data_IF_482214587777
#
_entry.id   IF_482214587777
#
_cell.length_a   1.000
_cell.length_b   1.000
_cell.length_c   1.000
_cell.angle_alpha   90.00
_cell.angle_beta   90.00
_cell.angle_gamma   90.00
#
_symmetry.space_group_name_H-M   'P 1'
#
loop_
_entity.id
_entity.type
_entity.pdbx_description
1 polymer ?
#
# COMPACT_ATOMS: atom_id res chain seq x y z
N UNK A 1 18.83 26.36 -9.91
CA UNK A 1 17.46 26.25 -10.33
C UNK A 1 16.40 25.11 -10.42
N UNK A 2 15.52 25.57 -9.56
CA UNK A 2 14.36 24.74 -9.57
C UNK A 2 13.51 25.15 -10.51
N UNK A 3 13.15 26.07 -11.12
CA UNK A 3 11.77 26.56 -11.74
C UNK A 3 11.53 25.92 -12.75
N UNK A 4 11.96 24.80 -13.38
CA UNK A 4 12.02 23.82 -14.86
C UNK A 4 10.85 22.92 -14.32
N UNK A 5 11.22 22.06 -13.13
CA UNK A 5 10.64 20.67 -12.56
C UNK A 5 9.13 21.31 -11.89
N UNK A 6 9.05 21.92 -11.67
CA UNK A 6 7.79 22.74 -11.25
C UNK A 6 6.89 22.99 -12.11
N UNK A 7 7.17 23.99 -13.17
CA UNK A 7 6.49 24.10 -14.60
C UNK A 7 5.95 22.58 -15.07
N UNK A 8 6.76 21.70 -15.36
CA UNK A 8 6.51 20.35 -15.49
C UNK A 8 5.25 19.80 -15.20
N UNK A 9 5.29 19.57 -14.01
CA UNK A 9 4.61 19.36 -12.91
C UNK A 9 3.40 19.39 -13.12
N UNK A 10 3.30 21.18 -13.09
CA UNK A 10 1.83 21.80 -13.30
C UNK A 10 1.07 21.63 -14.60
N UNK A 11 2.13 20.91 -15.66
CA UNK A 11 1.71 21.17 -17.23
C UNK A 11 1.28 19.67 -16.93
N UNK A 12 1.42 18.57 -16.48
CA UNK A 12 0.91 17.28 -16.44
C UNK A 12 -0.45 16.91 -15.31
N UNK A 13 -0.68 18.28 -14.34
CA UNK A 13 -1.72 18.09 -13.28
C UNK A 13 -2.89 18.82 -14.40
N UNK A 14 -2.73 19.07 -15.72
CA UNK A 14 -3.54 19.97 -16.66
C UNK A 14 -3.90 18.83 -17.69
N UNK A 15 -3.01 17.54 -17.72
CA UNK A 15 -3.20 16.65 -18.81
C UNK A 15 -3.51 15.23 -17.92
N UNK A 16 -4.58 14.51 -18.91
CA UNK A 16 -4.95 13.48 -18.08
C UNK A 16 -4.13 12.10 -18.25
N UNK A 17 -4.00 10.86 -17.45
CA UNK A 17 -2.95 10.21 -17.36
C UNK A 17 -3.60 8.90 -17.29
N UNK A 18 -3.11 7.71 -17.71
CA UNK A 18 -3.35 6.16 -17.74
C UNK A 18 -2.57 5.75 -16.96
N UNK A 19 -3.11 5.18 -15.68
CA UNK A 19 -2.01 4.86 -15.03
C UNK A 19 -1.60 3.43 -15.41
N UNK A 20 -0.46 2.63 -15.29
CA UNK A 20 -0.24 1.09 -15.57
C UNK A 20 1.03 0.48 -14.82
N UNK A 21 1.47 0.53 -13.89
CA UNK A 21 2.17 0.18 -12.71
C UNK A 21 2.77 -0.98 -13.03
N UNK A 22 3.85 -1.20 -13.89
CA UNK A 22 4.25 -2.34 -14.49
C UNK A 22 6.14 -2.06 -14.74
N UNK A 23 6.81 -3.57 -14.22
CA UNK A 23 7.87 -3.84 -14.19
C UNK A 23 8.38 -3.54 -16.18
N UNK A 24 9.47 -2.52 -16.68
CA UNK A 24 9.84 -3.01 -17.95
C UNK A 24 11.05 -3.05 -18.24
N UNK A 25 11.58 -3.81 -19.37
CA UNK A 25 12.97 -3.49 -19.56
C UNK A 25 12.89 -2.12 -19.83
N UNK A 26 14.05 -1.58 -19.84
CA UNK A 26 14.63 -0.06 -20.68
C UNK A 26 16.10 -0.12 -21.14
N UNK A 27 16.18 0.22 -22.21
CA UNK A 27 17.28 0.49 -22.87
C UNK A 27 17.30 1.66 -22.37
N UNK A 28 19.04 1.68 -21.77
CA UNK A 28 19.71 2.84 -20.75
C UNK A 28 20.69 3.73 -21.31
N UNK A 29 20.69 4.68 -22.03
CA UNK A 29 22.32 5.32 -21.84
C UNK A 29 22.98 6.03 -20.68
N UNK A 30 24.08 5.62 -20.21
CA UNK A 30 24.91 6.09 -19.00
C UNK A 30 25.55 7.54 -19.21
N UNK A 31 25.73 7.42 -20.41
CA UNK A 31 26.77 8.82 -20.88
C UNK A 31 25.12 10.11 -20.59
N UNK A 32 24.44 10.11 -21.78
CA UNK A 32 23.21 10.77 -21.55
C UNK A 32 22.30 11.26 -20.37
N UNK A 33 22.76 9.71 -19.65
CA UNK A 33 21.59 9.83 -18.49
C UNK A 33 20.37 9.64 -18.77
N UNK A 34 19.70 8.84 -19.72
CA UNK A 34 18.36 9.09 -20.31
C UNK A 34 18.11 7.58 -20.66
N UNK A 35 17.00 7.47 -20.89
CA UNK A 35 16.11 6.12 -21.48
C UNK A 35 15.79 6.14 -22.80
N UNK A 36 16.35 5.21 -23.90
CA UNK A 36 16.25 5.44 -25.22
C UNK A 36 15.35 4.81 -25.89
N UNK A 37 14.88 3.66 -25.03
CA UNK A 37 13.84 2.45 -25.52
C UNK A 37 13.35 1.81 -24.17
N UNK A 38 11.98 1.43 -24.36
CA UNK A 38 11.71 0.23 -23.16
C UNK A 38 10.21 -0.36 -23.70
N UNK A 39 10.07 -1.27 -23.12
CA UNK A 39 9.17 -2.81 -23.96
C UNK A 39 7.88 -2.79 -22.75
N UNK A 40 6.46 -2.67 -23.83
CA UNK A 40 5.72 -2.35 -23.16
C UNK A 40 4.61 -2.78 -24.06
N UNK A 41 3.52 -4.15 -23.55
CA UNK A 41 2.73 -4.25 -24.24
C UNK A 41 3.23 -5.43 -25.75
N UNK A 42 4.31 -5.68 -25.38
CA UNK A 42 5.33 -6.72 -26.69
C UNK A 42 6.04 -5.50 -27.48
N UNK A 43 5.71 -4.49 -27.17
CA UNK A 43 6.18 -3.51 -28.37
C UNK A 43 7.69 -2.88 -27.51
N UNK A 44 8.36 -2.29 -28.41
CA UNK A 44 9.53 -1.26 -28.23
C UNK A 44 8.62 -0.22 -28.20
N UNK A 45 9.39 0.73 -26.99
CA UNK A 45 8.70 2.42 -26.99
C UNK A 45 9.73 3.24 -27.20
N UNK A 46 10.77 3.47 -28.49
CA UNK A 46 11.48 4.39 -28.75
C UNK A 46 11.37 5.98 -28.03
N UNK A 47 12.25 6.45 -27.16
CA UNK A 47 12.20 7.59 -26.63
C UNK A 47 12.91 8.64 -27.72
N UNK A 48 12.09 9.38 -27.96
CA UNK A 48 12.51 10.81 -28.63
C UNK A 48 12.86 12.06 -28.34
N UNK A 49 12.00 12.21 -27.02
CA UNK A 49 12.65 13.38 -25.90
C UNK A 49 12.41 12.89 -24.31
N UNK A 50 13.24 13.91 -23.62
CA UNK A 50 13.15 13.77 -22.38
C UNK A 50 12.62 14.96 -22.13
N UNK A 51 11.25 15.06 -21.19
CA UNK A 51 10.62 15.95 -21.31
C UNK A 51 10.88 16.27 -19.81
N UNK A 52 11.57 15.33 -18.55
CA UNK A 52 12.03 15.90 -17.27
C UNK A 52 12.58 14.97 -16.42
N UNK A 53 13.22 15.39 -15.72
CA UNK A 53 14.03 14.31 -14.94
C UNK A 53 13.78 14.88 -13.18
N UNK A 54 12.98 13.72 -12.21
CA UNK A 54 12.79 14.35 -11.11
C UNK A 54 13.66 13.52 -10.26
N UNK A 55 14.71 13.65 -9.65
CA UNK A 55 15.24 13.21 -8.08
C UNK A 55 14.35 12.93 -7.27
N UNK A 56 13.97 11.31 -6.39
CA UNK A 56 13.25 11.32 -4.84
C UNK A 56 14.24 12.00 -3.85
N UNK A 57 13.59 12.81 -2.87
CA UNK A 57 13.66 13.01 -1.97
C UNK A 57 15.53 12.38 -1.13
N UNK A 58 15.91 13.27 -0.69
CA UNK A 58 17.47 13.33 0.09
C UNK A 58 17.88 11.36 0.59
N UNK A 59 16.47 11.13 0.88
CA UNK A 59 16.60 9.77 1.59
C UNK A 59 15.82 8.82 0.53
N UNK A 60 15.84 9.26 -0.69
CA UNK A 60 15.21 8.19 -1.95
C UNK A 60 16.24 8.15 -3.05
N UNK A 61 17.29 7.15 -3.45
CA UNK A 61 18.07 6.85 -4.80
C UNK A 61 17.06 7.22 -6.27
N UNK A 62 15.75 6.27 -5.64
CA UNK A 62 15.01 6.90 -7.09
C UNK A 62 15.08 8.24 -8.02
N UNK A 63 14.83 7.76 -9.41
CA UNK A 63 14.67 8.65 -10.14
C UNK A 63 14.04 8.36 -10.95
N UNK A 64 12.75 9.36 -11.49
CA UNK A 64 11.50 9.47 -12.48
C UNK A 64 12.26 10.10 -13.52
N UNK A 65 11.71 9.40 -14.61
CA UNK A 65 12.02 10.19 -16.42
C UNK A 65 10.86 10.14 -16.87
N UNK A 66 10.32 11.56 -17.51
CA UNK A 66 9.05 11.78 -18.30
C UNK A 66 9.84 12.14 -19.59
N UNK A 67 9.24 11.40 -20.85
CA UNK A 67 9.67 10.57 -21.61
C UNK A 67 9.05 10.70 -22.74
N UNK A 68 9.07 11.12 -23.88
CA UNK A 68 8.14 11.08 -25.36
C UNK A 68 8.65 9.89 -26.12
N UNK A 69 7.61 9.66 -26.71
CA UNK A 69 8.14 8.32 -27.64
C UNK A 69 7.96 8.78 -28.66
N UNK A 70 8.98 8.38 -29.80
CA UNK A 70 8.38 7.94 -31.37
C UNK A 70 6.53 8.30 -31.71
N UNK A 71 5.93 7.68 -31.24
CA UNK A 71 4.27 7.42 -31.27
C UNK A 71 3.47 8.89 -30.79
N UNK A 72 4.59 9.75 -30.52
CA UNK A 72 4.18 11.44 -29.69
C UNK A 72 3.67 10.86 -28.18
N UNK A 73 3.61 9.72 -27.97
CA UNK A 73 3.13 9.44 -26.07
C UNK A 73 4.13 9.94 -25.22
N UNK A 74 3.29 10.01 -24.31
CA UNK A 74 4.14 10.84 -23.04
C UNK A 74 3.93 9.71 -22.33
N UNK A 75 5.14 9.41 -21.48
CA UNK A 75 5.19 8.39 -20.23
C UNK A 75 5.81 8.65 -19.13
N UNK A 76 5.83 8.37 -18.06
CA UNK A 76 6.28 8.24 -16.73
C UNK A 76 7.22 6.92 -16.77
N UNK A 77 8.51 7.13 -16.64
CA UNK A 77 9.26 5.68 -15.98
C UNK A 77 10.15 6.31 -14.82
N UNK A 78 10.01 5.58 -14.03
CA UNK A 78 10.53 5.10 -13.21
C UNK A 78 11.92 4.16 -12.51
N UNK A 79 12.86 4.55 -12.18
CA UNK A 79 13.58 3.69 -12.00
C UNK A 79 14.22 3.65 -10.28
N UNK A 80 13.65 2.73 -9.48
CA UNK A 80 13.60 2.39 -8.28
C UNK A 80 15.23 2.05 -7.90
N UNK A 81 15.71 1.92 -6.71
CA UNK A 81 16.88 1.37 -6.02
C UNK A 81 16.59 0.92 -4.57
N UNK A 82 16.75 -0.84 -4.90
CA UNK A 82 16.56 -1.48 -3.61
C UNK A 82 17.72 -1.04 -2.86
N UNK A 83 17.58 -0.59 -1.50
CA UNK A 83 18.55 -0.79 -0.35
C UNK A 83 19.59 -2.18 -0.79
N UNK A 84 20.93 -1.87 -0.77
CA UNK A 84 21.80 -3.13 -0.99
C UNK A 84 21.66 -3.75 0.18
N UNK A 85 20.72 -5.08 0.33
CA UNK A 85 21.24 -6.19 1.66
C UNK A 85 22.57 -6.62 0.79
N UNK A 86 22.76 -7.74 1.89
CA UNK A 86 24.00 -7.96 1.86
C UNK A 86 23.97 -9.60 1.10
N UNK A 87 22.87 -10.07 0.86
CA UNK A 87 22.60 -11.35 0.05
C UNK A 87 22.11 -11.02 -1.27
N UNK A 88 22.27 -10.18 -1.63
CA UNK A 88 20.77 -10.07 -3.15
C UNK A 88 22.39 -9.67 -4.43
N UNK A 89 22.83 -10.72 -4.92
CA UNK A 89 23.60 -10.85 -6.27
C UNK A 89 22.62 -10.17 -7.28
N UNK A 90 21.39 -9.61 -7.48
CA UNK A 90 20.68 -9.43 -8.12
C UNK A 90 21.07 -7.59 -8.69
N UNK A 91 20.43 -7.52 -9.77
CA UNK A 91 20.79 -5.93 -10.24
C UNK A 91 19.77 -5.03 -9.47
N UNK A 92 20.62 -3.85 -8.40
CA UNK A 92 19.85 -3.71 -7.18
C UNK A 92 18.75 -2.40 -7.66
N UNK A 93 18.68 -2.62 -8.87
CA UNK A 93 17.44 -1.72 -9.60
C UNK A 93 16.43 -2.38 -10.41
N UNK A 94 15.25 -1.38 -10.47
CA UNK A 94 14.42 -2.22 -11.56
C UNK A 94 13.50 -0.73 -12.28
N UNK A 95 13.03 -1.01 -13.47
CA UNK A 95 12.42 0.03 -14.06
C UNK A 95 10.90 -0.07 -14.05
N UNK A 96 10.10 0.69 -13.85
CA UNK A 96 8.58 1.25 -13.82
C UNK A 96 8.17 1.72 -14.73
N UNK A 97 7.50 1.48 -15.41
CA UNK A 97 6.76 2.52 -16.37
C UNK A 97 5.00 2.24 -15.22
N UNK A 98 5.18 3.67 -14.75
CA UNK A 98 4.11 4.42 -14.32
C UNK A 98 3.24 4.56 -15.17
N UNK A 99 2.89 5.29 -15.63
CA UNK A 99 1.58 6.21 -16.21
C UNK A 99 2.16 6.58 -17.84
N UNK A 100 0.86 6.57 -19.13
CA UNK A 100 1.05 7.27 -20.00
C UNK A 100 -0.10 8.45 -19.78
N UNK A 101 0.83 9.66 -20.13
CA UNK A 101 0.09 10.78 -20.50
C UNK A 101 -1.30 10.78 -21.44
N UNK A 102 -2.52 10.65 -21.50
CA UNK A 102 -3.09 10.42 -22.66
C UNK A 102 -3.89 11.68 -23.33
N UNK A 103 -4.15 11.28 -24.24
CA UNK A 103 -4.71 12.72 -25.74
C UNK A 103 -5.51 12.59 -24.97
N UNK A 104 -6.27 14.55 -25.60
CA UNK A 104 -7.55 14.32 -24.90
C UNK A 104 -8.51 13.59 -26.19
N UNK A 105 -8.97 12.92 -26.76
CA UNK A 105 -9.29 12.19 -27.58
C UNK A 105 -9.69 10.76 -26.31
N UNK A 106 -8.77 10.66 -25.67
CA UNK A 106 -8.94 9.53 -24.81
C UNK A 106 -9.33 9.28 -23.37
N UNK A 107 -9.82 10.81 -23.43
CA UNK A 107 -10.26 11.21 -21.91
C UNK A 107 -11.55 10.88 -21.47
N UNK A 108 -12.00 10.27 -21.67
CA UNK A 108 -13.62 9.94 -21.19
C UNK A 108 -13.67 9.17 -19.91
N UNK A 109 -12.44 8.54 -19.97
CA UNK A 109 -12.75 7.19 -18.48
C UNK A 109 -11.43 7.84 -17.54
N UNK A 110 -10.89 8.73 -16.99
CA UNK A 110 -10.06 9.11 -15.87
C UNK A 110 -10.37 10.25 -14.50
N UNK A 111 -10.71 9.72 -13.82
CA UNK A 111 -11.17 10.47 -12.76
C UNK A 111 -10.22 11.77 -12.43
N UNK A 112 -10.84 13.03 -11.85
CA UNK A 112 -10.41 13.96 -11.40
C UNK A 112 -9.23 13.25 -10.16
N UNK A 113 -9.81 12.49 -9.69
CA UNK A 113 -9.27 12.37 -8.10
C UNK A 113 -8.02 11.20 -8.46
N UNK A 114 -7.91 10.42 -9.65
CA UNK A 114 -7.12 10.00 -10.38
C UNK A 114 -5.52 10.52 -10.11
N UNK A 115 -5.51 11.50 -11.22
CA UNK A 115 -4.67 12.54 -11.16
C UNK A 115 -4.05 13.64 -9.64
N UNK A 116 -5.03 13.34 -8.68
CA UNK A 116 -4.29 13.77 -7.58
C UNK A 116 -3.47 12.66 -6.73
N UNK A 117 -3.99 11.67 -7.46
CA UNK A 117 -3.04 10.39 -6.29
C UNK A 117 -1.95 9.88 -7.04
N UNK A 118 -2.06 10.08 -8.58
CA UNK A 118 -0.54 9.67 -9.37
C UNK A 118 0.68 10.50 -9.21
N UNK A 119 0.02 12.00 -9.00
CA UNK A 119 0.70 13.37 -8.76
C UNK A 119 1.22 12.98 -7.37
N UNK A 120 0.67 12.93 -6.31
CA UNK A 120 0.83 12.64 -5.15
C UNK A 120 1.36 11.21 -4.14
N UNK A 121 2.85 11.99 -3.82
CA UNK A 121 4.11 11.37 -3.90
C UNK A 121 3.68 10.14 -2.34
N UNK A 122 2.58 10.71 -1.70
CA UNK A 122 2.14 9.80 -0.86
C UNK A 122 1.60 8.28 -1.12
N UNK A 123 0.88 8.17 -2.65
CA UNK A 123 0.41 7.08 -2.78
C UNK A 123 1.60 6.27 -3.79
N UNK A 124 2.05 6.88 -4.20
CA UNK A 124 3.39 6.63 -4.89
C UNK A 124 4.35 5.74 -3.59
N UNK A 125 4.80 5.97 -2.47
CA UNK A 125 5.21 6.07 -1.47
C UNK A 125 4.90 4.26 -0.71
N UNK A 126 3.56 4.78 -0.61
CA UNK A 126 2.23 3.35 -0.38
C UNK A 126 2.82 2.05 -1.40
N UNK A 127 2.36 2.33 -2.72
CA UNK A 127 2.77 1.36 -3.82
C UNK A 127 4.37 0.84 -3.86
N UNK A 128 5.16 1.86 -3.01
CA UNK A 128 6.55 1.19 -3.55
C UNK A 128 6.65 -0.09 -2.45
N UNK A 129 5.93 0.77 -1.44
CA UNK A 129 6.45 -0.09 0.15
C UNK A 129 5.51 -1.47 0.13
N UNK A 130 4.47 -1.35 -0.73
CA UNK A 130 3.33 -2.65 -0.87
C UNK A 130 4.15 -3.56 -2.10
N UNK A 131 4.42 -2.90 -3.17
CA UNK A 131 5.37 -3.34 -5.04
C UNK A 131 4.35 -3.60 -5.67
N UNK A 132 2.88 -2.99 -5.70
CA UNK A 132 2.28 -3.14 -6.65
C UNK A 132 0.42 -1.89 -6.22
N UNK A 133 0.20 -1.66 -7.33
CA UNK A 133 -1.42 -1.08 -6.97
C UNK A 133 -2.42 -2.26 -6.94
N UNK A 134 -3.31 -1.96 -5.55
CA UNK A 134 -4.30 -3.12 -5.31
C UNK A 134 -5.63 -2.27 -4.98
N UNK A 135 -6.79 -3.15 -5.13
CA UNK A 135 -8.27 -2.28 -4.57
C UNK A 135 -8.08 -1.82 -3.44
N UNK A 136 -7.37 -2.98 -2.57
CA UNK A 136 -7.31 -2.49 -1.07
C UNK A 136 -6.73 -1.86 -0.63
N UNK A 137 -5.25 -1.52 -1.15
CA UNK A 137 -4.22 -0.33 -1.15
C UNK A 137 -4.87 0.89 -1.07
N UNK A 138 -5.77 1.02 -1.88
CA UNK A 138 -6.64 2.19 -2.45
C UNK A 138 -7.77 2.76 -1.62
N UNK A 139 -8.51 1.39 -0.55
CA UNK A 139 -9.38 1.58 0.75
C UNK A 139 -8.48 2.01 1.32
N UNK A 140 -7.32 1.29 1.87
CA UNK A 140 -6.17 1.75 3.00
C UNK A 140 -6.14 3.81 2.53
N UNK A 141 -5.38 4.22 1.75
CA UNK A 141 -5.07 5.68 1.40
C UNK A 141 -6.28 6.06 1.54
N UNK A 142 -7.32 5.97 1.08
CA UNK A 142 -8.30 7.10 1.20
C UNK A 142 -9.30 6.80 2.32
N UNK A 143 -8.97 5.81 2.83
CA UNK A 143 -9.88 5.77 4.40
C UNK A 143 -9.03 6.79 5.57
N UNK A 144 -7.56 6.54 5.42
CA UNK A 144 -6.38 7.22 5.97
C UNK A 144 -6.31 8.97 5.72
N UNK A 145 -7.19 9.43 4.31
CA UNK A 145 -7.13 10.57 4.07
C UNK A 145 -8.46 11.38 4.28
N UNK A 146 -9.62 10.23 4.52
CA UNK A 146 -10.83 11.00 5.21
C UNK A 146 -10.58 11.25 6.46
N UNK A 147 -9.84 10.22 7.09
CA UNK A 147 -10.03 10.68 8.40
C UNK A 147 -8.96 11.45 9.13
N UNK A 148 -7.90 12.27 8.21
CA UNK A 148 -7.07 13.21 8.44
C UNK A 148 -8.24 14.11 7.96
N UNK A 149 -8.60 14.45 7.14
CA UNK A 149 -9.58 15.59 6.48
C UNK A 149 -11.23 15.67 7.45
N UNK A 150 -11.72 14.88 8.48
CA UNK A 150 -12.14 14.82 9.42
C UNK A 150 -11.77 15.39 10.90
N UNK A 151 -10.40 14.77 10.89
CA UNK A 151 -9.61 15.47 12.64
C UNK A 151 -9.12 16.12 12.44
N UNK A 152 -8.92 17.07 11.15
CA UNK A 152 -7.66 18.04 11.06
C UNK A 152 -8.67 19.38 11.45
N UNK A 153 -10.24 19.26 10.45
CA UNK A 153 -11.41 19.88 11.01
C UNK A 153 -11.68 20.56 12.58
N UNK A 154 -11.07 19.55 13.59
CA UNK A 154 -11.65 19.42 15.19
C UNK A 154 -10.54 19.71 15.81
N UNK A 155 -9.04 18.80 15.29
CA UNK A 155 -7.83 18.49 16.15
C UNK A 155 -6.54 18.61 15.74
N UNK A 156 -5.95 18.90 15.37
CA UNK A 156 -4.30 18.46 15.08
C UNK A 156 -4.24 17.19 15.60
N UNK A 157 -3.75 16.29 15.33
CA UNK A 157 -3.01 15.22 16.06
C UNK A 157 -1.33 15.38 16.27
N UNK A 158 -1.42 16.60 16.83
CA UNK A 158 0.11 16.82 17.59
C UNK A 158 0.57 15.92 18.43
N UNK A 159 -0.09 14.58 19.00
CA UNK A 159 0.73 13.70 19.97
C UNK A 159 0.85 12.48 19.18
N UNK A 160 0.58 12.33 17.76
CA UNK A 160 0.13 11.32 17.24
C UNK A 160 -0.34 10.44 16.98
N UNK A 161 -1.13 9.62 16.12
CA UNK A 161 -2.36 8.85 15.50
C UNK A 161 -2.20 7.07 16.33
N UNK A 162 -3.51 6.95 16.97
CA UNK A 162 -3.38 5.29 17.29
C UNK A 162 -4.12 5.01 15.95
N UNK A 163 -3.87 3.25 15.56
CA UNK A 163 -4.90 3.19 14.72
C UNK A 163 -5.42 1.78 15.25
N UNK A 164 -6.86 1.37 15.20
CA UNK A 164 -6.91 0.23 15.58
C UNK A 164 -7.63 -0.39 14.12
N UNK A 165 -7.11 -1.82 13.50
CA UNK A 165 -7.89 -1.86 12.21
C UNK A 165 -9.22 -3.62 12.36
N UNK A 166 -10.00 -3.62 11.74
CA UNK A 166 -10.65 -4.69 12.21
C UNK A 166 -10.28 -5.50 10.94
N UNK A 167 -9.67 -5.63 9.91
CA UNK A 167 -8.76 -6.86 8.93
C UNK A 167 -7.35 -6.83 9.08
N UNK A 168 -6.70 -7.80 8.20
CA UNK A 168 -5.33 -7.91 8.03
C UNK A 168 -5.21 -7.73 6.30
N UNK A 169 -5.95 -7.11 5.52
CA UNK A 169 -5.78 -6.65 4.38
C UNK A 169 -4.64 -5.57 3.77
N UNK A 170 -4.27 -5.48 2.49
CA UNK A 170 -3.10 -4.95 1.93
C UNK A 170 -3.73 -2.93 2.26
N UNK A 171 -4.79 -3.13 2.61
CA UNK A 171 -5.01 -1.70 3.06
C UNK A 171 -4.65 -1.46 4.23
N UNK A 172 -3.93 -2.53 5.14
CA UNK A 172 -2.95 -1.78 5.98
C UNK A 172 -1.85 -1.27 6.13
N UNK A 173 -1.14 -1.82 5.20
CA UNK A 173 -0.21 -1.34 4.27
C UNK A 173 -0.01 0.35 3.63
N UNK A 174 -0.94 0.39 3.11
CA UNK A 174 -0.84 2.13 3.22
C UNK A 174 -1.57 2.41 4.23
N UNK A 175 -2.38 2.24 5.03
CA UNK A 175 -2.36 2.98 6.56
C UNK A 175 -0.83 3.10 7.52
N UNK A 176 -0.38 1.92 7.42
CA UNK A 176 0.83 2.30 8.14
C UNK A 176 1.85 3.00 7.26
N UNK A 177 1.99 3.26 6.33
CA UNK A 177 2.73 3.77 5.14
C UNK A 177 2.35 5.55 5.64
N UNK A 178 1.10 5.17 5.50
CA UNK A 178 1.02 7.14 5.54
C UNK A 178 0.97 7.80 7.03
N UNK A 179 0.34 6.74 8.38
CA UNK A 179 -0.12 7.05 9.59
C UNK A 179 1.44 7.13 10.44
N UNK A 180 2.50 6.29 9.78
CA UNK A 180 3.37 5.80 10.16
C UNK A 180 3.27 4.88 11.72
N UNK A 181 2.09 4.35 11.70
CA UNK A 181 1.10 3.74 12.92
C UNK A 181 2.00 1.96 12.30
N UNK A 182 2.68 1.32 13.07
CA UNK A 182 2.98 -0.13 12.75
C UNK A 182 2.68 -1.02 14.09
N UNK A 183 2.73 -2.01 13.56
CA UNK A 183 2.71 -2.70 14.81
C UNK A 183 4.09 -2.98 15.61
N UNK A 184 5.42 -2.92 15.39
CA UNK A 184 6.34 -2.49 15.60
C UNK A 184 6.45 -1.43 16.88
N UNK A 185 5.63 -0.01 16.34
CA UNK A 185 6.00 0.72 17.19
C UNK A 185 4.53 1.22 17.91
N UNK A 186 3.54 0.28 18.25
CA UNK A 186 2.44 -0.11 19.07
C UNK A 186 1.53 0.76 18.61
N UNK A 187 1.67 1.61 17.32
CA UNK A 187 0.21 2.67 17.29
C UNK A 187 -0.62 1.93 16.14
N UNK A 188 -0.31 0.82 15.83
CA UNK A 188 -1.16 -0.17 14.78
C UNK A 188 -1.65 -1.20 15.88
N UNK A 189 -3.35 -1.49 15.89
CA UNK A 189 -3.67 -2.77 16.76
C UNK A 189 -4.69 -3.60 15.97
N UNK A 190 -4.72 -4.53 15.61
CA UNK A 190 -5.38 -5.26 14.78
C UNK A 190 -6.51 -6.30 15.79
N UNK A 191 -7.75 -6.06 15.68
CA UNK A 191 -8.73 -6.77 16.34
C UNK A 191 -9.37 -7.37 14.96
N UNK A 192 -8.72 -8.38 13.80
CA UNK A 192 -9.29 -9.31 12.68
C UNK A 192 -10.60 -9.55 13.13
N UNK A 193 -11.62 -8.89 12.37
CA UNK A 193 -13.08 -9.44 12.09
C UNK A 193 -13.34 -9.68 10.37
N UNK A 194 -12.25 -9.49 9.39
CA UNK A 194 -12.56 -9.88 8.56
C UNK A 194 -13.35 -8.05 7.80
N UNK A 195 -13.16 -6.89 8.48
CA UNK A 195 -14.15 -5.70 8.62
C UNK A 195 -13.32 -4.46 7.65
N UNK A 196 -13.40 -4.11 6.46
CA UNK A 196 -12.92 -2.97 6.14
C UNK A 196 -13.61 -1.93 7.05
N UNK A 197 -13.01 -1.86 8.22
CA UNK A 197 -13.16 -0.93 9.77
C UNK A 197 -11.59 -0.47 10.41
N UNK A 198 -12.06 0.89 10.43
CA UNK A 198 -10.27 1.68 10.84
C UNK A 198 -10.87 2.74 11.52
N UNK A 199 -10.58 2.62 12.75
CA UNK A 199 -10.71 4.00 14.02
C UNK A 199 -8.89 4.46 13.87
N UNK A 200 -9.12 6.00 13.59
CA UNK A 200 -8.08 6.69 13.96
C UNK A 200 -8.40 7.30 15.00
N UNK A 201 -7.34 7.59 16.15
CA UNK A 201 -7.39 8.04 17.25
C UNK A 201 -5.90 8.88 17.83
N UNK A 202 -6.28 10.15 18.49
CA UNK A 202 -5.29 10.85 18.88
C UNK A 202 -5.00 10.46 19.84
N UNK A 203 -3.94 9.82 19.94
CA UNK A 203 -2.89 9.09 21.15
C UNK A 203 -3.01 9.63 22.79
N UNK A 204 -3.27 11.14 22.75
CA UNK A 204 -3.17 12.01 23.91
C UNK A 204 -4.57 12.07 23.94
N UNK A 205 -5.44 12.62 23.48
CA UNK A 205 -7.22 12.47 23.87
C UNK A 205 -8.25 11.47 23.74
N UNK A 206 -7.58 10.76 22.68
CA UNK A 206 -8.38 9.70 22.49
C UNK A 206 -9.41 9.92 21.45
N UNK A 207 -9.67 11.45 21.15
CA UNK A 207 -11.15 11.95 19.88
C UNK A 207 -10.17 11.08 18.85
N UNK A 208 -11.24 10.83 17.81
CA UNK A 208 -10.98 9.61 17.09
C UNK A 208 -12.43 9.90 16.34
N UNK A 209 -11.90 9.13 14.60
CA UNK A 209 -12.91 9.08 14.18
C UNK A 209 -13.03 7.40 13.32
N UNK A 210 -14.31 7.16 13.81
CA UNK A 210 -14.08 5.73 12.60
C UNK A 210 -14.76 5.38 11.40
N UNK A 211 -14.01 4.98 10.68
CA UNK A 211 -14.17 4.73 8.73
C UNK A 211 -14.81 3.27 8.92
N UNK A 212 -15.48 2.94 8.15
CA UNK A 212 -16.23 2.15 7.34
C UNK A 212 -16.66 2.03 5.88
N UNK A 213 -15.92 0.38 5.63
CA UNK A 213 -16.43 0.99 4.12
C UNK A 213 -17.85 0.25 3.90
N UNK A 214 -18.34 1.21 2.76
CA UNK A 214 -20.30 1.12 2.69
C UNK A 214 -20.20 -0.16 1.44
N UNK A 215 -21.11 -1.17 1.90
CA UNK A 215 -21.20 -2.01 1.05
C UNK A 215 -21.82 -2.10 -0.49
N UNK A 216 -22.27 -1.02 -0.70
CA UNK A 216 -23.33 -0.52 -2.14
C UNK A 216 -22.57 -0.62 -3.30
N UNK A 217 -20.95 0.01 -2.99
CA UNK A 217 -20.50 0.25 -4.53
C UNK A 217 -19.47 -0.87 -4.82
N UNK A 218 -19.63 -1.92 -4.57
CA UNK A 218 -18.98 -3.17 -5.64
C UNK A 218 -20.03 -3.89 -5.94
N UNK A 219 -20.85 -3.78 -6.71
CA UNK A 219 -21.28 -4.83 -8.38
C UNK A 219 -19.74 -5.31 -8.53
N UNK A 220 -19.93 -6.35 -8.14
CA UNK A 220 -18.67 -8.04 -8.42
C UNK A 220 -19.20 -7.84 -9.37
N UNK A 221 -18.30 -8.31 -10.55
CA UNK A 221 -18.04 -9.02 -11.36
C UNK A 221 -18.20 -10.77 -11.25
N UNK A 222 -19.71 -11.10 -11.61
CA UNK A 222 -19.81 -12.34 -10.98
C UNK A 222 -18.78 -13.46 -11.02
N UNK A 223 -17.85 -13.19 -12.42
CA UNK A 223 -16.45 -14.12 -12.33
C UNK A 223 -15.48 -13.45 -11.32
N UNK A 224 -15.23 -12.60 -10.77
CA UNK A 224 -14.70 -12.11 -9.48
C UNK A 224 -14.05 -13.51 -8.78
N UNK A 225 -14.81 -13.76 -7.99
CA UNK A 225 -15.13 -15.07 -7.24
C UNK A 225 -14.55 -16.18 -7.60
N UNK A 226 -14.80 -16.57 -9.09
CA UNK A 226 -14.72 -17.50 -9.68
C UNK A 226 -12.99 -17.17 -10.23
N UNK A 227 -13.23 -16.42 -10.27
CA UNK A 227 -11.31 -16.13 -11.19
C UNK A 227 -10.31 -15.88 -9.77
N UNK A 228 -10.65 -15.44 -9.14
CA UNK A 228 -9.99 -15.38 -7.87
C UNK A 228 -9.69 -16.72 -7.04
N UNK A 229 -10.39 -17.77 -7.38
CA UNK A 229 -10.81 -18.86 -6.22
C UNK A 229 -9.70 -20.17 -7.20
N UNK A 230 -9.66 -19.91 -8.71
CA UNK A 230 -8.65 -20.11 -10.06
C UNK A 230 -7.56 -19.72 -9.67
N UNK A 231 -7.54 -18.44 -9.71
CA UNK A 231 -5.76 -17.94 -9.34
C UNK A 231 -5.09 -18.33 -8.44
N UNK A 232 -5.52 -18.36 -6.95
CA UNK A 232 -5.37 -18.80 -5.45
C UNK A 232 -5.50 -20.44 -5.53
N UNK A 233 -5.40 -21.20 -6.41
CA UNK A 233 -5.19 -22.88 -6.87
C UNK A 233 -4.47 -23.31 -7.23
N UNK A 234 -4.07 -22.22 -8.43
CA UNK A 234 -3.25 -22.20 -9.20
C UNK A 234 -3.68 -23.06 -10.57
N UNK A 235 -4.65 -23.10 -10.72
CA UNK A 235 -5.34 -23.50 -11.76
C UNK A 235 -5.92 -22.48 -12.98
N UNK A 236 -5.69 -21.26 -12.53
CA UNK A 236 -6.03 -20.38 -13.70
C UNK A 236 -5.17 -20.71 -14.56
N UNK A 237 -5.94 -20.24 -16.32
CA UNK A 237 -5.11 -20.16 -17.33
C UNK A 237 -4.83 -18.73 -17.38
N UNK A 238 -3.96 -18.76 -19.02
CA UNK A 238 -3.04 -17.37 -19.32
C UNK A 238 -4.47 -15.95 -19.42
N UNK A 239 -5.27 -16.36 -19.89
CA UNK A 239 -6.56 -15.92 -20.28
C UNK A 239 -7.44 -15.46 -18.56
N UNK A 240 -7.76 -16.59 -17.80
CA UNK A 240 -8.41 -15.97 -16.59
C UNK A 240 -6.82 -15.07 -15.58
N UNK A 241 -5.79 -15.72 -16.22
CA UNK A 241 -5.03 -14.13 -15.03
C UNK A 241 -5.16 -12.55 -15.60
N UNK A 242 -5.06 -13.03 -17.23
CA UNK A 242 -5.14 -11.65 -17.79
C UNK A 242 -6.71 -10.95 -17.54
N UNK A 243 -7.91 -11.68 -17.72
CA UNK A 243 -9.50 -11.33 -17.07
C UNK A 243 -8.78 -10.69 -15.44
N UNK A 244 -8.76 -11.51 -15.07
CA UNK A 244 -8.64 -11.01 -13.26
C UNK A 244 -8.25 -9.71 -13.41
N UNK A 245 -6.43 -9.53 -13.89
CA UNK A 245 -5.89 -8.32 -13.96
C UNK A 245 -6.51 -7.27 -14.35
N UNK A 246 -7.57 -7.13 -15.34
CA UNK A 246 -8.89 -6.11 -16.16
C UNK A 246 -9.55 -6.23 -14.89
N UNK A 247 -10.42 -6.87 -14.22
CA UNK A 247 -11.36 -6.32 -13.07
C UNK A 247 -10.52 -5.88 -11.98
N UNK A 248 -9.35 -6.15 -11.46
CA UNK A 248 -9.09 -5.24 -9.97
C UNK A 248 -8.63 -4.39 -11.15
N UNK A 249 -8.20 -3.87 -12.20
CA UNK A 249 -7.47 -2.41 -12.95
C UNK A 249 -8.87 -1.75 -13.33
N UNK A 250 -10.27 -2.00 -13.11
CA UNK A 250 -11.09 -1.77 -13.53
C UNK A 250 -11.87 -1.34 -12.18
N UNK A 251 -11.51 -1.86 -11.01
CA UNK A 251 -12.39 -1.58 -9.70
C UNK A 251 -10.94 -0.98 -8.65
N UNK A 252 -9.67 -0.57 -9.22
CA UNK A 252 -9.10 0.55 -8.63
C UNK A 252 -9.58 1.37 -9.27
N UNK A 253 -9.44 1.64 -10.36
CA UNK A 253 -10.18 3.08 -10.87
C UNK A 253 -11.73 3.44 -10.49
N UNK A 254 -12.72 2.76 -10.77
CA UNK A 254 -13.50 2.72 -9.44
C UNK A 254 -13.94 3.37 -8.31
N UNK A 255 -12.63 2.58 -7.16
CA UNK A 255 -12.23 3.19 -6.07
C UNK A 255 -11.63 4.32 -6.07
N UNK A 256 -10.53 4.97 -6.54
CA UNK A 256 -9.86 6.23 -6.90
C UNK A 256 -11.05 7.37 -7.32
N UNK A 257 -12.27 6.82 -8.28
CA UNK A 257 -13.13 7.78 -8.77
C UNK A 257 -14.06 8.49 -7.61
N UNK A 258 -14.52 7.15 -6.59
CA UNK A 258 -15.24 7.47 -6.04
C UNK A 258 -15.09 8.93 -4.73
N UNK A 259 -16.11 9.36 -4.43
CA UNK A 259 -15.99 10.44 -3.21
C UNK A 259 -15.82 10.09 -1.74
N UNK A 260 -15.12 10.43 -0.72
CA UNK A 260 -15.13 9.88 0.35
C UNK A 260 -16.53 9.61 0.99
N UNK A 261 -17.49 10.20 1.22
CA UNK A 261 -18.74 10.44 1.79
C UNK A 261 -19.31 9.14 0.58
N UNK A 262 -19.07 9.11 -0.37
CA UNK A 262 -19.50 7.74 -1.10
C UNK A 262 -18.91 6.13 -1.09
N UNK A 263 -17.72 6.27 -0.71
CA UNK A 263 -16.67 5.35 0.19
C UNK A 263 -16.98 4.68 1.51
N UNK A 264 -17.04 5.43 1.97
CA UNK A 264 -17.26 5.23 3.55
C UNK A 264 -18.57 5.64 4.15
N UNK A 265 -18.21 5.03 5.74
CA UNK A 265 -19.47 5.79 6.63
C UNK A 265 -18.52 5.97 7.45
N UNK A 266 -18.46 7.44 8.15
CA UNK A 266 -17.66 8.25 9.28
C UNK A 266 -18.42 8.37 10.39
N UNK A 267 -17.88 8.22 11.45
CA UNK A 267 -18.32 8.39 13.06
C UNK A 267 -17.43 8.97 14.00
N UNK A 268 -18.00 10.16 14.37
CA UNK A 268 -16.84 10.23 15.64
C UNK A 268 -16.77 9.26 16.82
N UNK A 269 -15.95 8.76 17.36
CA UNK A 269 -15.34 8.33 18.64
C UNK A 269 -14.92 9.40 19.18
N UNK A 270 -15.18 9.20 20.74
CA UNK A 270 -14.23 8.77 21.52
C UNK A 270 -13.70 7.78 22.81
N UNK A 271 -12.48 7.55 22.36
CA UNK A 271 -11.84 6.26 23.27
C UNK A 271 -10.80 6.34 24.12
N UNK A 272 -10.93 5.49 25.25
CA UNK A 272 -9.20 5.74 25.81
C UNK A 272 -8.41 4.90 25.17
N UNK A 273 -7.46 5.74 24.78
CA UNK A 273 -5.97 5.27 24.00
C UNK A 273 -5.64 4.18 24.47
N UNK A 274 -4.86 3.10 23.89
CA UNK A 274 -4.57 1.69 24.34
C UNK A 274 -3.33 1.71 24.64
N UNK A 275 -3.12 1.43 26.25
CA UNK A 275 -1.65 1.04 26.52
C UNK A 275 -0.81 0.90 25.75
N UNK A 276 0.45 1.57 25.45
CA UNK A 276 1.83 1.11 24.88
C UNK A 276 2.54 0.01 25.97
N UNK A 277 2.79 -0.91 25.39
CA UNK A 277 3.24 -1.86 25.97
C UNK A 277 4.72 -1.19 26.63
N UNK A 278 5.53 -1.40 27.45
CA UNK A 278 6.75 -1.12 28.26
C UNK A 278 7.44 -2.30 27.82
N UNK A 279 8.46 -2.63 27.35
CA UNK A 279 9.73 -3.57 27.20
C UNK A 279 10.05 -3.67 28.06
N UNK A 280 9.86 -4.31 29.26
CA UNK A 280 10.08 -4.83 30.52
C UNK A 280 11.29 -6.11 29.69
N UNK A 281 12.64 -6.38 30.33
CA UNK A 281 13.68 -6.94 29.95
C UNK A 281 13.17 -8.84 29.19
N UNK A 282 14.23 -9.30 28.81
CA UNK A 282 13.96 -10.60 28.20
C UNK A 282 14.81 -11.50 29.01
N UNK A 283 13.50 -12.42 29.10
CA UNK A 283 13.78 -13.39 30.33
C UNK A 283 13.47 -15.22 29.09
N UNK A 284 14.44 -15.68 29.57
CA UNK A 284 14.60 -17.24 29.02
C UNK A 284 12.91 -18.19 29.76
N UNK A 285 12.47 -18.48 28.54
CA UNK A 285 11.48 -19.70 28.26
C UNK A 285 11.94 -20.89 29.38
N UNK A 286 11.40 -21.68 30.28
CA UNK A 286 11.77 -22.88 31.15
C UNK A 286 11.58 -23.67 30.58
N UNK A 287 11.24 -24.15 29.70
CA UNK A 287 10.81 -24.55 28.47
C UNK A 287 11.72 -24.82 27.32
N UNK A 288 11.81 -23.78 26.35
CA UNK A 288 12.74 -24.19 24.72
C UNK A 288 13.64 -23.09 25.42
N UNK A 289 14.48 -22.51 26.16
CA UNK A 289 15.42 -21.44 26.74
C UNK A 289 15.22 -20.66 25.83
N UNK A 290 14.37 -20.37 24.82
CA UNK A 290 14.46 -19.19 24.09
C UNK A 290 14.14 -17.39 24.59
N UNK A 291 15.19 -16.86 24.34
CA UNK A 291 14.63 -15.21 25.14
C UNK A 291 13.28 -14.82 24.39
N UNK A 292 12.29 -14.36 25.60
CA UNK A 292 11.54 -14.13 25.34
C UNK A 292 11.20 -12.69 26.49
N UNK A 293 10.31 -11.68 25.21
CA UNK A 293 9.53 -10.15 26.69
C UNK A 293 9.11 -11.06 27.71
N UNK A 294 9.74 -10.50 28.52
CA UNK A 294 8.95 -10.60 29.76
C UNK A 294 7.08 -10.36 29.66
N UNK A 295 6.64 -9.56 29.45
CA UNK A 295 5.36 -9.22 29.24
C UNK A 295 4.40 -10.52 28.28
N UNK A 296 5.48 -11.18 27.64
CA UNK A 296 4.93 -12.16 26.76
C UNK A 296 4.91 -13.78 27.50
N UNK A 297 5.54 -13.46 28.57
CA UNK A 297 5.75 -14.88 29.40
C UNK A 297 4.33 -15.29 30.15
N UNK A 298 4.34 -16.27 30.21
CA UNK A 298 3.15 -16.95 30.82
C UNK A 298 3.63 -17.68 32.07
N UNK A 299 3.30 -17.34 33.32
CA UNK A 299 3.41 -18.02 34.64
C UNK A 299 2.69 -19.55 34.61
N UNK A 300 3.34 -20.31 34.60
CA UNK A 300 2.20 -21.83 34.56
C UNK A 300 2.58 -22.62 36.36
N UNK A 301 2.26 -22.39 37.49
CA UNK A 301 2.93 -23.58 38.64
C UNK A 301 4.54 -22.89 38.73
N UNK A 302 4.52 -21.54 38.77
CA UNK A 302 5.98 -21.03 38.87
C UNK A 302 6.99 -20.86 37.22
N UNK A 303 6.92 -21.60 36.03
CA UNK A 303 7.31 -21.56 35.52
C UNK A 303 6.94 -20.59 34.26
N UNK A 304 7.98 -19.73 34.30
CA UNK A 304 7.87 -18.52 32.91
C UNK A 304 7.78 -19.69 31.53
N UNK A 305 7.36 -19.45 30.39
CA UNK A 305 7.10 -20.23 29.50
C UNK A 305 6.52 -19.19 28.75
N UNK A 306 6.97 -19.19 27.01
CA UNK A 306 6.43 -18.53 26.10
C UNK A 306 5.02 -19.38 25.37
N UNK A 307 4.28 -18.00 24.99
CA UNK A 307 3.19 -19.08 24.00
C UNK A 307 2.85 -20.01 23.76
N UNK A 308 4.08 -20.46 22.81
CA UNK A 308 4.14 -21.54 22.24
C UNK A 308 4.16 -22.69 23.18
N UNK A 309 5.26 -22.70 23.95
CA UNK A 309 5.49 -23.70 25.46
C UNK A 309 4.21 -23.98 25.96
N UNK A 310 3.22 -22.82 26.41
CA UNK A 310 2.63 -23.04 27.62
C UNK A 310 1.59 -23.74 26.70
N UNK A 311 1.08 -23.40 25.35
CA UNK A 311 -0.05 -24.20 24.60
C UNK A 311 -0.18 -25.35 24.67
N UNK A 312 1.12 -26.08 24.82
CA UNK A 312 1.20 -27.40 24.72
C UNK A 312 0.89 -28.07 26.50
N UNK A 313 1.05 -27.33 27.23
CA UNK A 313 0.57 -27.77 28.75
C UNK A 313 -0.87 -27.68 28.90
N UNK A 314 -1.30 -26.54 28.43
CA UNK A 314 -3.15 -26.22 28.53
C UNK A 314 -4.02 -27.04 27.23
N UNK A 315 -3.44 -27.86 26.62
CA UNK A 315 -4.48 -28.85 25.71
C UNK A 315 -4.99 -30.04 26.53
N UNK A 316 -6.42 -29.72 26.81
CA UNK A 316 -7.44 -31.03 27.74
C UNK A 316 -6.72 -31.93 27.26
N UNK A 317 -6.54 -33.19 28.31
CA UNK A 317 -6.42 -34.35 27.58
C UNK A 317 -7.66 -34.67 27.17
N UNK A 318 -8.17 -34.56 25.74
CA UNK A 318 -8.94 -34.89 25.05
C UNK A 318 -8.81 -36.41 23.54
N UNK A 319 -9.14 -37.06 24.96
CA UNK A 319 -9.57 -38.45 24.32
C UNK A 319 -8.53 -39.20 23.62
N UNK A 320 -7.68 -39.59 24.01
CA UNK A 320 -7.56 -41.22 23.78
C UNK A 320 -8.45 -42.12 23.78
N UNK A 321 -8.87 -41.93 22.60
CA UNK A 321 -10.22 -43.09 22.16
C UNK A 321 -9.89 -43.92 21.67
N UNK A 322 -9.37 -45.19 22.56
CA UNK A 322 -8.84 -46.82 21.70
C UNK A 322 -10.22 -46.91 20.94
N UNK A 323 -10.50 -46.98 19.58
CA UNK A 323 -10.48 -47.97 18.67
C UNK A 323 -9.94 -48.68 17.63
#
# INVERSE_FOLDING_TARGET
MPMKNEVILRSINRKEVGFIQRRVKVDYDNRLQSPLSFFYRNREHKVTGLLGTFKGDLSSRDITYLVKTRDEDVYLLYLHFHDPSPQSYLCPCHWILNFRVLRDEELMFFFKEERKMLVNMELKSVVDFHGHLCPDLVIGCKAYEFALKILSKREKPDGGLIVIAENTTSALDAIQRLSGCTLGNQRLKIHDFGKHKYTFLNSRTGLGVEISLKEQNFKDDPKYFELEKKATKGEATVEDIAHFRRVLDDRVKLLLSLEYDELFKSAMTTRKPPKTETFAGLIRCHRCGDLVLESRLINIDGLFLCKQCSSYLVRPAAAIACH
#
